data_IF_760242707647
#
_entry.id   IF_760242707647
#
_cell.length_a   1.000
_cell.length_b   1.000
_cell.length_c   1.000
_cell.angle_alpha   90.00
_cell.angle_beta   90.00
_cell.angle_gamma   90.00
#
_symmetry.space_group_name_H-M   'P 1'
#
loop_
_entity.id
_entity.type
_entity.pdbx_description
1 polymer ?
#
# COMPACT_ATOMS: atom_id res chain seq x y z
N UNK A 1 -31.03 -10.85 -22.55
CA UNK A 1 -30.50 -12.18 -21.47
C UNK A 1 -29.60 -11.03 -21.19
N UNK A 2 -29.22 -11.00 -19.60
CA UNK A 2 -28.36 -10.10 -19.07
C UNK A 2 -27.52 -11.05 -19.18
N UNK A 3 -26.02 -10.48 -19.73
CA UNK A 3 -24.44 -10.48 -19.40
C UNK A 3 -24.35 -10.67 -17.99
N UNK A 4 -24.87 -11.02 -17.24
CA UNK A 4 -23.91 -10.58 -15.48
C UNK A 4 -22.54 -10.58 -15.97
N UNK A 5 -22.44 -9.22 -16.18
CA UNK A 5 -21.03 -8.75 -16.17
C UNK A 5 -20.40 -8.04 -14.74
N UNK A 6 -20.33 -8.48 -13.41
CA UNK A 6 -19.82 -8.00 -12.50
C UNK A 6 -18.51 -7.81 -12.16
N UNK A 7 -18.40 -6.78 -13.15
CA UNK A 7 -17.20 -5.88 -12.99
C UNK A 7 -17.09 -5.43 -11.70
N UNK A 8 -16.96 -5.81 -10.98
CA UNK A 8 -16.98 -5.16 -9.61
C UNK A 8 -15.34 -5.42 -8.92
N UNK A 9 -14.19 -5.80 -9.61
CA UNK A 9 -12.91 -5.38 -9.15
C UNK A 9 -12.77 -4.15 -8.72
N UNK A 10 -13.56 -3.20 -8.04
CA UNK A 10 -13.08 -2.18 -7.30
C UNK A 10 -11.78 -2.49 -6.52
N UNK A 11 -10.75 -2.18 -6.91
CA UNK A 11 -9.84 -1.88 -6.70
C UNK A 11 -9.28 -0.79 -5.27
N UNK A 12 -9.90 -1.07 -3.97
CA UNK A 12 -10.73 0.18 -3.61
C UNK A 12 -8.73 0.56 -2.74
N UNK A 13 -8.60 1.50 -3.51
CA UNK A 13 -7.33 2.35 -2.67
C UNK A 13 -7.80 3.75 -1.93
N UNK A 14 -6.75 3.63 -0.79
CA UNK A 14 -6.91 4.80 -0.01
C UNK A 14 -5.69 5.37 -0.76
N UNK A 15 -6.05 6.66 -1.21
CA UNK A 15 -4.69 7.83 -1.46
C UNK A 15 -4.65 8.66 -0.37
N UNK A 16 -3.66 8.90 0.17
CA UNK A 16 -2.91 9.78 1.13
C UNK A 16 -2.07 10.97 0.74
N UNK A 17 -2.30 12.13 0.50
CA UNK A 17 -1.31 12.77 -0.19
C UNK A 17 -1.23 13.71 0.94
N UNK A 18 0.56 13.77 1.16
CA UNK A 18 1.92 14.38 1.87
C UNK A 18 1.64 15.68 1.55
N UNK A 19 3.24 16.34 2.42
CA UNK A 19 3.63 17.60 1.31
C UNK A 19 4.78 17.25 0.74
N UNK A 20 5.19 15.78 0.29
CA UNK A 20 6.33 15.28 -0.05
C UNK A 20 6.02 14.16 -1.43
N UNK A 21 4.63 13.50 -1.29
CA UNK A 21 4.39 11.99 -2.28
C UNK A 21 2.88 12.25 -1.96
N UNK A 22 2.25 11.09 -3.14
CA UNK A 22 1.20 10.91 -2.51
C UNK A 22 1.29 9.20 -2.50
N UNK A 23 0.38 8.70 -1.39
CA UNK A 23 0.95 7.47 -1.10
C UNK A 23 -0.81 6.26 -1.69
N UNK A 24 -0.82 5.39 -2.38
CA UNK A 24 -1.92 4.84 -2.53
C UNK A 24 -2.18 3.65 -1.44
N UNK A 25 -2.77 3.00 -0.39
CA UNK A 25 -2.71 1.95 0.03
C UNK A 25 -4.33 1.35 -0.34
N UNK A 26 -4.04 -0.27 -0.31
CA UNK A 26 -4.92 -0.80 0.04
C UNK A 26 -6.12 -0.73 1.20
N UNK A 27 -7.83 -0.60 1.12
CA UNK A 27 -8.48 -0.56 1.61
C UNK A 27 -9.55 -2.23 1.84
N UNK A 28 -9.69 -2.44 2.08
CA UNK A 28 -10.40 -4.22 2.53
C UNK A 28 -9.92 -4.95 2.29
N UNK A 29 -8.74 -4.96 2.40
CA UNK A 29 -7.72 -6.18 2.43
C UNK A 29 -8.18 -7.31 3.08
N UNK A 30 -8.34 -8.56 2.33
CA UNK A 30 -8.94 -9.87 2.96
C UNK A 30 -7.52 -10.60 3.39
N UNK A 31 -7.39 -11.31 4.53
CA UNK A 31 -5.78 -11.83 5.16
C UNK A 31 -5.88 -12.62 3.13
N UNK A 32 -4.72 -13.10 3.12
CA UNK A 32 -3.93 -13.86 1.92
C UNK A 32 -4.00 -13.21 0.98
N UNK A 33 -4.48 -11.87 0.66
CA UNK A 33 -4.62 -11.61 -0.62
C UNK A 33 -3.12 -10.47 -1.21
N UNK A 34 -2.32 -10.65 -1.84
CA UNK A 34 -2.01 -10.15 -2.81
C UNK A 34 -1.87 -8.61 -3.02
N UNK A 35 -1.51 -7.87 -2.22
CA UNK A 35 -2.22 -5.98 -2.97
C UNK A 35 -0.96 -5.22 -3.14
N UNK A 36 -1.17 -4.00 -4.09
CA UNK A 36 -0.14 -3.16 -4.47
C UNK A 36 -0.52 -1.90 -3.56
N UNK A 37 1.19 -1.49 -3.33
CA UNK A 37 1.35 -0.19 -2.70
C UNK A 37 1.88 0.78 -3.93
N UNK A 38 1.44 2.27 -4.06
CA UNK A 38 1.94 2.92 -4.87
C UNK A 38 1.89 4.11 -4.38
N UNK A 39 3.92 4.69 -4.67
CA UNK A 39 3.56 5.98 -3.96
C UNK A 39 4.55 6.56 -5.00
N UNK A 40 3.70 8.22 -5.11
CA UNK A 40 4.01 9.19 -6.44
C UNK A 40 4.44 10.53 -5.79
N UNK A 41 4.93 11.09 -6.07
CA UNK A 41 5.40 12.46 -6.29
C UNK A 41 4.08 13.27 -6.27
N UNK A 42 3.95 14.87 -5.62
CA UNK A 42 2.97 15.29 -5.90
C UNK A 42 2.35 15.65 -7.08
N UNK A 43 3.11 15.60 -8.71
CA UNK A 43 2.52 15.72 -9.79
C UNK A 43 2.30 14.31 -10.22
N UNK A 44 2.27 13.26 -9.31
CA UNK A 44 2.08 11.82 -9.87
C UNK A 44 2.95 11.10 -10.78
N UNK A 45 3.98 11.64 -10.30
CA UNK A 45 5.01 10.46 -11.29
C UNK A 45 5.63 9.34 -10.11
N UNK A 46 5.74 8.45 -10.53
CA UNK A 46 6.59 7.45 -9.75
C UNK A 46 7.61 7.12 -9.12
N UNK A 47 7.82 7.10 -7.69
CA UNK A 47 8.82 7.33 -7.03
C UNK A 47 9.19 5.91 -6.68
N UNK A 48 10.68 5.58 -7.05
CA UNK A 48 11.23 4.75 -7.52
C UNK A 48 12.75 4.70 -5.98
N UNK A 49 12.77 3.55 -5.03
CA UNK A 49 13.39 3.32 -3.83
C UNK A 49 12.96 3.43 -2.94
N UNK A 50 12.13 3.50 -2.95
CA UNK A 50 11.38 4.05 -1.63
C UNK A 50 11.32 3.49 -0.31
N UNK A 51 12.34 3.48 0.80
CA UNK A 51 12.39 2.64 1.76
C UNK A 51 10.85 2.62 2.60
N UNK A 52 10.01 1.45 2.27
CA UNK A 52 9.02 1.19 2.93
C UNK A 52 8.97 -0.12 4.16
N UNK A 53 9.20 -0.09 5.55
CA UNK A 53 8.59 -0.77 6.46
C UNK A 53 7.34 -1.02 6.94
N UNK A 54 7.13 -2.22 6.71
CA UNK A 54 5.70 -3.21 7.41
C UNK A 54 5.75 -3.67 8.07
N UNK A 55 4.65 -3.57 9.30
CA UNK A 55 5.00 -4.44 10.47
C UNK A 55 3.53 -5.00 10.64
N UNK A 56 3.90 -6.45 10.97
CA UNK A 56 2.63 -7.43 10.67
C UNK A 56 1.65 -6.84 11.82
N UNK A 57 0.52 -7.69 11.88
CA UNK A 57 -0.14 -7.52 13.66
C UNK A 57 0.78 -8.58 14.46
N UNK A 58 1.36 -9.70 13.79
CA UNK A 58 2.40 -10.66 14.88
C UNK A 58 3.08 -9.70 15.24
N UNK A 59 3.83 -8.35 15.20
CA UNK A 59 4.69 -7.76 15.11
C UNK A 59 5.99 -7.82 14.48
N UNK A 60 6.11 -8.50 13.09
CA UNK A 60 7.05 -9.04 12.49
C UNK A 60 7.67 -7.62 11.27
N UNK A 61 8.35 -7.39 11.12
CA UNK A 61 9.05 -6.51 10.10
C UNK A 61 9.61 -6.98 9.42
N UNK A 62 9.07 -5.89 7.97
CA UNK A 62 9.66 -6.20 6.47
C UNK A 62 10.58 -5.51 6.00
N UNK A 63 11.57 -5.01 5.62
CA UNK A 63 11.42 -3.56 4.63
C UNK A 63 11.69 -4.22 3.21
N UNK A 64 11.61 -3.13 2.39
CA UNK A 64 11.05 -2.95 1.20
C UNK A 64 11.34 -2.00 0.33
N UNK A 65 11.61 -1.99 -0.76
CA UNK A 65 11.71 -0.53 -2.15
C UNK A 65 10.93 -0.73 -2.90
N UNK A 66 10.16 0.32 -3.08
CA UNK A 66 9.05 0.44 -4.42
C UNK A 66 10.39 0.06 -5.27
N UNK A 67 9.43 -0.45 -6.82
CA UNK A 67 9.92 -0.02 -7.53
C UNK A 67 10.20 1.13 -8.93
N UNK A 68 10.90 0.67 -10.15
CA UNK A 68 10.54 1.64 -11.01
C UNK A 68 9.22 2.31 -11.46
N UNK A 69 8.33 1.84 -11.05
CA UNK A 69 6.93 2.33 -10.89
C UNK A 69 6.04 2.60 -9.70
N UNK A 70 7.20 2.92 -9.15
CA UNK A 70 6.51 3.30 -7.31
C UNK A 70 5.74 2.31 -7.17
N UNK A 71 5.86 1.44 -7.37
CA UNK A 71 4.97 0.39 -6.87
C UNK A 71 5.76 -0.99 -5.71
N UNK A 72 4.64 -1.49 -5.24
CA UNK A 72 5.39 -2.22 -3.95
C UNK A 72 4.14 -3.21 -3.79
N UNK A 73 4.25 -4.85 -4.38
CA UNK A 73 3.16 -5.95 -4.28
C UNK A 73 3.73 -6.14 -2.67
N UNK A 74 2.30 -6.83 -1.80
CA UNK A 74 2.90 -7.47 -0.63
C UNK A 74 1.39 -7.85 -0.15
N UNK A 75 2.23 -9.07 0.24
CA UNK A 75 1.18 -10.24 0.34
C UNK A 75 0.60 -10.19 1.89
N UNK A 76 -0.67 -9.83 2.24
CA UNK A 76 -1.19 -9.58 3.56
C UNK A 76 -1.32 -11.06 4.50
N UNK A 77 -0.88 -11.49 4.42
CA UNK A 77 -0.96 -12.54 5.29
C UNK A 77 -1.66 -13.08 6.79
N UNK A 78 -2.38 -12.01 7.09
CA UNK A 78 -2.89 -12.39 8.72
C UNK A 78 -3.98 -11.07 8.67
N UNK A 79 -4.76 -12.17 9.68
CA UNK A 79 -6.12 -10.36 9.80
C UNK A 79 -5.81 -9.89 11.11
N UNK A 80 -5.63 -8.65 11.03
CA UNK A 80 -5.42 -7.68 12.03
C UNK A 80 -4.86 -6.40 11.57
N UNK A 81 -4.27 -5.24 11.94
CA UNK A 81 -3.74 -3.62 11.89
C UNK A 81 -2.07 -4.33 11.88
N UNK A 82 -1.40 -3.68 10.16
CA UNK A 82 -0.54 -3.78 9.78
C UNK A 82 0.14 -2.37 10.01
N UNK A 83 1.11 -1.89 10.28
CA UNK A 83 1.56 -0.42 10.28
C UNK A 83 2.91 -0.35 9.42
N UNK A 84 2.28 0.26 8.04
CA UNK A 84 3.12 0.92 7.34
C UNK A 84 3.35 2.38 7.43
N UNK A 85 5.30 2.12 7.44
CA UNK A 85 6.57 2.95 7.95
C UNK A 85 7.24 3.30 6.62
N UNK A 86 6.63 4.56 5.71
CA UNK A 86 7.58 5.28 4.89
C UNK A 86 8.10 6.07 5.27
N UNK A 87 9.53 5.97 4.43
CA UNK A 87 10.67 6.91 4.59
C UNK A 87 11.13 7.85 3.44
N UNK A 88 10.78 9.10 3.09
CA UNK A 88 11.30 9.94 2.38
C UNK A 88 11.48 11.18 2.42
N UNK A 89 12.21 11.83 2.23
CA UNK A 89 13.00 13.20 2.13
C UNK A 89 13.62 13.56 3.56
N UNK A 90 13.67 12.40 4.20
CA UNK A 90 14.10 12.28 5.20
C UNK A 90 13.60 12.20 6.52
N UNK A 91 12.69 12.03 6.34
CA UNK A 91 11.24 11.78 6.97
C UNK A 91 10.97 10.45 7.24
N UNK A 92 9.90 9.94 8.40
CA UNK A 92 9.24 8.88 8.53
C UNK A 92 7.56 9.44 8.55
N UNK A 93 6.75 8.60 7.74
CA UNK A 93 5.48 8.38 7.71
C UNK A 93 5.01 7.33 8.39
N UNK A 94 3.68 7.27 9.42
CA UNK A 94 2.82 6.09 9.67
C UNK A 94 1.67 5.99 9.45
N UNK A 95 1.35 5.08 8.60
CA UNK A 95 0.11 4.83 8.46
C UNK A 95 -0.72 3.10 8.83
N UNK A 96 -1.71 2.85 8.82
CA UNK A 96 -2.50 1.56 9.16
C UNK A 96 -3.33 0.91 7.90
N UNK A 97 -3.13 -0.41 7.45
CA UNK A 97 -3.89 -1.33 7.04
C UNK A 97 -4.51 -1.87 7.66
N UNK A 98 -6.08 -1.96 7.76
CA UNK A 98 -7.03 -2.79 8.32
C UNK A 98 -7.37 -4.04 7.41
N UNK A 99 -6.65 -5.69 7.86
CA UNK A 99 -6.86 -6.59 7.11
C UNK A 99 -7.88 -7.50 7.83
N UNK A 100 -8.43 -8.01 6.81
CA UNK A 100 -10.03 -8.74 7.83
C UNK A 100 -10.27 -10.60 7.11
#
# INVERSE_FOLDING_TARGET
>A
EEEDGVVTTTSKTKTITTDQFKLDLPENVVAGELRELKITDLNGLPLKDVNIQITDPKGEITYNLTDVNGQLDYEFLYDGNYAIKVYYGGKAYNYTVIVK
#
